data_IF_511910031810
#
_entry.id   IF_511910031810
#
_cell.length_a   1.000
_cell.length_b   1.000
_cell.length_c   1.000
_cell.angle_alpha   90.00
_cell.angle_beta   90.00
_cell.angle_gamma   90.00
#
_symmetry.space_group_name_H-M   'P 1'
#
loop_
_entity.id
_entity.type
_entity.pdbx_description
1 polymer ?
#
# COMPACT_ATOMS: atom_id res chain seq x y z
N UNK A 1 17.45 6.27 -4.89
CA UNK A 1 16.83 5.71 -4.60
C UNK A 1 17.46 5.71 -2.47
N UNK A 2 16.20 6.26 -1.62
CA UNK A 2 16.52 6.29 -0.37
C UNK A 2 16.61 5.15 0.34
N UNK A 3 17.38 3.84 0.88
CA UNK A 3 17.49 3.25 1.82
C UNK A 3 18.16 3.13 3.06
N UNK A 4 16.23 3.25 3.32
CA UNK A 4 16.48 3.13 4.58
C UNK A 4 16.69 1.94 5.54
N UNK A 5 17.28 2.24 6.87
CA UNK A 5 17.84 0.88 7.15
C UNK A 5 18.18 0.72 9.07
N UNK A 6 17.26 -0.01 9.60
CA UNK A 6 16.30 -0.26 11.00
C UNK A 6 16.97 -1.76 11.70
N UNK A 7 18.18 -2.09 12.32
CA UNK A 7 18.49 -2.96 13.04
C UNK A 7 17.41 -3.44 14.17
N UNK A 8 16.57 -4.69 14.23
CA UNK A 8 15.40 -4.81 15.03
C UNK A 8 15.92 -5.98 15.84
N UNK A 9 16.08 -6.41 16.89
CA UNK A 9 15.47 -7.26 17.96
C UNK A 9 14.35 -7.41 18.15
N UNK A 10 14.04 -8.90 18.65
CA UNK A 10 13.02 -9.28 19.50
C UNK A 10 13.43 -10.20 20.59
N UNK A 11 12.77 -9.38 21.74
CA UNK A 11 13.02 -9.67 23.54
C UNK A 11 11.83 -10.80 23.79
N UNK A 12 12.14 -11.60 24.22
CA UNK A 12 10.77 -12.22 24.75
C UNK A 12 11.14 -13.18 26.43
N UNK A 13 10.21 -12.64 27.24
CA UNK A 13 10.83 -12.14 28.78
C UNK A 13 9.76 -13.83 29.38
N UNK A 14 10.27 -15.01 30.24
CA UNK A 14 10.06 -15.85 30.76
C UNK A 14 9.62 -16.06 32.16
N UNK A 15 8.93 -15.76 32.74
CA UNK A 15 9.14 -15.38 34.72
C UNK A 15 10.30 -15.17 34.95
N UNK A 16 10.74 -13.83 34.37
CA UNK A 16 11.79 -12.92 34.71
C UNK A 16 13.15 -13.54 33.85
N UNK A 17 13.23 -13.99 33.28
CA UNK A 17 14.71 -14.72 32.08
C UNK A 17 14.15 -13.92 31.06
N UNK A 18 15.11 -13.24 30.24
CA UNK A 18 14.85 -12.23 29.31
C UNK A 18 15.55 -12.88 28.29
N UNK A 19 15.39 -13.13 26.87
CA UNK A 19 15.95 -13.68 25.87
C UNK A 19 15.64 -12.46 24.78
N UNK A 20 16.60 -12.19 24.16
CA UNK A 20 17.18 -11.62 23.19
C UNK A 20 17.55 -11.94 21.85
N UNK A 21 16.83 -11.97 21.00
CA UNK A 21 17.47 -12.47 19.53
C UNK A 21 18.55 -11.53 18.97
N UNK A 22 19.26 -12.03 17.71
CA UNK A 22 20.33 -11.64 17.34
C UNK A 22 19.82 -10.09 16.10
N UNK A 23 20.83 -9.08 15.83
CA UNK A 23 20.12 -8.38 15.10
C UNK A 23 19.23 -8.85 13.87
N UNK A 24 18.56 -8.34 13.44
CA UNK A 24 17.91 -8.54 11.95
C UNK A 24 17.53 -7.33 11.12
N UNK A 25 18.61 -6.52 10.49
CA UNK A 25 18.77 -5.76 9.60
C UNK A 25 17.60 -5.54 8.58
N UNK A 26 16.76 -4.69 8.42
CA UNK A 26 15.60 -4.62 7.61
C UNK A 26 15.58 -3.40 6.70
N UNK A 27 15.90 -3.89 5.55
CA UNK A 27 16.30 -2.47 4.28
C UNK A 27 15.30 -2.14 3.72
N UNK A 28 14.32 -0.75 3.89
CA UNK A 28 13.23 -0.49 2.89
C UNK A 28 13.76 -0.18 1.75
N UNK A 29 13.56 -0.41 0.51
CA UNK A 29 13.90 0.41 -0.45
C UNK A 29 13.05 1.58 -0.99
N UNK A 30 12.70 2.70 -0.62
CA UNK A 30 11.83 3.68 -0.77
C UNK A 30 10.97 3.38 -2.62
N UNK A 31 10.61 3.20 -2.68
CA UNK A 31 9.98 3.51 -4.26
C UNK A 31 9.65 4.37 -4.32
N UNK A 32 9.50 4.90 -5.80
CA UNK A 32 9.57 6.45 -5.96
C UNK A 32 7.62 6.36 -6.56
N UNK A 33 7.23 5.31 -5.80
CA UNK A 33 5.82 5.25 -5.95
C UNK A 33 5.55 5.59 -4.31
N UNK A 34 5.91 5.25 -3.14
CA UNK A 34 5.91 5.38 -2.00
C UNK A 34 6.02 6.57 -1.94
N UNK A 35 6.65 7.70 -2.64
CA UNK A 35 6.56 9.05 -1.88
C UNK A 35 5.21 9.72 -2.66
N UNK A 36 4.55 9.39 -3.88
CA UNK A 36 3.75 9.92 -4.26
C UNK A 36 2.39 9.37 -4.19
N UNK A 37 2.18 8.35 -4.04
CA UNK A 37 0.71 7.35 -3.95
C UNK A 37 -0.23 8.18 -2.68
N UNK A 38 -1.02 8.74 -3.17
CA UNK A 38 -2.13 9.39 -2.39
C UNK A 38 -3.60 8.53 -2.55
N UNK A 39 -4.44 8.28 -2.04
CA UNK A 39 -5.48 7.71 -2.17
C UNK A 39 -6.67 8.36 -0.97
N UNK A 40 -7.52 9.33 -1.65
CA UNK A 40 -8.61 9.90 -0.67
C UNK A 40 -10.28 10.45 -1.69
N UNK A 41 -11.29 10.11 -0.94
CA UNK A 41 -11.16 10.74 0.77
C UNK A 41 -10.46 9.09 1.54
N UNK A 42 -10.04 9.57 2.62
CA UNK A 42 -9.52 8.29 3.58
C UNK A 42 -10.13 8.99 5.10
N UNK A 43 -10.95 8.73 5.56
CA UNK A 43 -12.56 7.69 4.94
C UNK A 43 -13.33 8.09 4.22
N UNK A 44 -14.05 6.57 3.22
CA UNK A 44 -14.66 6.63 2.43
C UNK A 44 -15.80 6.74 2.65
N UNK A 45 -16.67 7.60 2.46
CA UNK A 45 -17.75 7.86 2.66
C UNK A 45 -19.33 7.38 1.53
N UNK A 46 -20.68 7.74 2.15
CA UNK A 46 -21.49 7.16 1.56
C UNK A 46 -22.00 7.12 -0.12
N UNK A 47 -20.83 7.88 -0.85
CA UNK A 47 -20.83 7.71 -2.28
C UNK A 47 -19.50 6.44 -2.69
N UNK A 48 -18.82 5.83 -2.04
CA UNK A 48 -17.68 4.42 -2.44
C UNK A 48 -16.74 4.66 -3.81
N UNK A 49 -16.65 6.36 -3.77
CA UNK A 49 -15.71 6.47 -4.61
C UNK A 49 -14.28 7.02 -4.08
N UNK A 50 -13.63 5.66 -4.40
CA UNK A 50 -12.09 6.03 -3.71
C UNK A 50 -11.34 6.79 -5.25
N UNK A 51 -10.57 8.20 -5.15
CA UNK A 51 -9.82 9.07 -6.27
C UNK A 51 -8.63 8.27 -5.43
N UNK A 52 -7.54 8.25 -6.58
CA UNK A 52 -5.90 7.98 -6.22
C UNK A 52 -4.89 8.57 -7.02
N UNK A 53 -4.35 9.19 -6.79
CA UNK A 53 -2.35 9.55 -7.25
C UNK A 53 -1.78 8.98 -7.55
N UNK A 54 -0.55 9.12 -8.10
CA UNK A 54 0.79 8.58 -8.23
C UNK A 54 1.54 9.39 -9.65
N UNK A 55 2.86 9.40 -8.94
CA UNK A 55 3.89 10.05 -10.29
C UNK A 55 4.89 8.88 -10.09
N UNK A 56 5.45 8.47 -11.48
CA UNK A 56 6.08 7.94 -11.74
C UNK A 56 7.02 7.46 -13.39
N UNK A 57 8.16 7.31 -13.88
CA UNK A 57 8.37 7.42 -15.24
C UNK A 57 8.23 5.92 -15.82
N UNK A 58 7.21 4.71 -15.33
CA UNK A 58 7.20 3.60 -15.78
C UNK A 58 5.57 4.35 -16.49
N UNK A 59 5.88 3.40 -17.87
CA UNK A 59 4.43 4.04 -18.57
C UNK A 59 4.07 2.63 -19.39
N UNK A 60 3.55 2.69 -19.49
CA UNK A 60 2.39 1.51 -19.70
C UNK A 60 1.08 0.56 -18.91
N UNK A 61 1.14 -0.46 -18.30
CA UNK A 61 0.19 -0.97 -18.07
C UNK A 61 0.53 -0.89 -16.43
N UNK A 62 -0.14 -0.87 -15.55
CA UNK A 62 -0.04 -0.71 -14.29
C UNK A 62 -1.57 -1.35 -13.21
N UNK A 63 -0.97 -2.20 -12.65
CA UNK A 63 -1.98 -2.69 -11.69
C UNK A 63 -2.61 -2.12 -10.80
N UNK A 64 -4.11 -1.98 -10.18
CA UNK A 64 -4.70 -1.05 -8.84
C UNK A 64 -5.74 -2.76 -7.72
N UNK A 65 -4.80 -2.80 -6.98
CA UNK A 65 -6.01 -3.91 -6.37
C UNK A 65 -6.31 -3.15 -4.88
N UNK A 66 -7.12 -3.65 -4.46
CA UNK A 66 -7.72 -3.68 -3.04
C UNK A 66 -7.71 -4.99 -2.52
N UNK A 67 -7.07 -4.94 -1.18
CA UNK A 67 -6.93 -6.20 -0.58
C UNK A 67 -7.78 -5.72 1.02
N UNK A 68 -8.35 -6.94 1.64
CA UNK A 68 -8.71 -6.90 3.29
C UNK A 68 -7.15 -7.23 4.08
N UNK A 69 -7.73 -6.83 5.59
CA UNK A 69 -6.38 -6.92 6.57
C UNK A 69 -5.72 -8.31 6.42
N UNK A 70 -6.16 -9.10 5.69
CA UNK A 70 -6.13 -10.47 5.72
C UNK A 70 -5.48 -10.97 4.14
N UNK A 71 -4.80 -9.97 3.09
CA UNK A 71 -4.32 -9.88 2.23
C UNK A 71 -5.51 -10.75 1.09
N UNK A 72 -6.77 -10.94 1.53
CA UNK A 72 -7.78 -11.61 0.54
C UNK A 72 -8.24 -10.16 -0.37
N UNK A 73 -7.61 -10.67 -1.44
CA UNK A 73 -8.17 -9.67 -3.17
C UNK A 73 -9.28 -9.56 -3.14
N UNK A 74 -10.11 -7.80 -3.06
CA UNK A 74 -11.50 -7.68 -2.96
C UNK A 74 -11.83 -7.58 -4.45
N UNK A 75 -10.63 -6.30 -5.03
CA UNK A 75 -10.84 -6.39 -6.46
C UNK A 75 -9.71 -5.76 -6.84
N UNK A 76 -9.31 -5.95 -8.03
CA UNK A 76 -8.51 -5.61 -8.95
C UNK A 76 -8.66 -5.13 -10.39
N UNK A 77 -7.65 -4.28 -10.96
CA UNK A 77 -8.35 -3.79 -11.86
C UNK A 77 -7.46 -3.18 -12.50
N UNK A 78 -6.81 -3.38 -14.02
CA UNK A 78 -5.83 -3.03 -14.81
C UNK A 78 -5.86 -1.58 -15.55
N UNK A 79 -5.13 -0.84 -15.70
CA UNK A 79 -4.89 0.41 -16.06
C UNK A 79 -3.91 0.76 -17.23
N UNK A 80 -3.92 1.95 -18.17
CA UNK A 80 -2.54 1.91 -18.67
C UNK A 80 -2.23 3.54 -18.13
N UNK A 81 -0.87 4.07 -18.80
CA UNK A 81 -0.27 5.03 -18.20
C UNK A 81 0.71 5.42 -19.26
N UNK A 82 0.23 7.06 -20.21
CA UNK A 82 0.93 7.33 -20.44
C UNK A 82 1.34 8.62 -20.58
N UNK A 83 1.46 9.12 -18.54
CA UNK A 83 1.96 10.36 -18.20
C UNK A 83 2.98 10.21 -17.25
N UNK A 84 3.18 10.84 -16.70
CA UNK A 84 4.11 10.95 -15.05
C UNK A 84 3.26 11.08 -14.54
N UNK A 85 2.68 11.71 -14.42
CA UNK A 85 1.10 11.76 -13.01
C UNK A 85 -0.16 11.24 -13.76
N UNK A 86 -0.26 10.11 -12.43
CA UNK A 86 -1.55 9.66 -12.65
C UNK A 86 -3.10 10.13 -11.66
N UNK A 87 -3.74 10.19 -12.42
CA UNK A 87 -4.92 10.47 -11.60
C UNK A 87 -6.33 9.76 -11.81
N UNK A 88 -7.28 8.71 -11.09
CA UNK A 88 -8.33 8.15 -11.29
C UNK A 88 -9.06 7.93 -10.38
N UNK A 89 -10.29 7.21 -10.41
CA UNK A 89 -11.30 7.10 -9.52
C UNK A 89 -11.62 5.55 -9.51
N UNK A 90 -11.97 4.99 -8.56
CA UNK A 90 -12.50 3.35 -8.22
C UNK A 90 -13.49 3.27 -7.65
N UNK A 91 -14.89 3.23 -8.13
CA UNK A 91 -16.55 2.67 -7.76
C UNK A 91 -15.74 1.46 -6.82
N UNK A 92 -15.92 1.52 -5.29
CA UNK A 92 -16.15 0.36 -4.46
C UNK A 92 -17.61 0.14 -3.88
N UNK A 93 -18.61 0.46 -4.85
CA UNK A 93 -20.05 0.04 -4.83
C UNK A 93 -19.90 -1.68 -4.06
N UNK A 94 -20.70 -1.69 -3.11
CA UNK A 94 -21.12 -3.10 -2.82
C UNK A 94 -19.57 -3.99 -1.84
N UNK A 95 -19.00 -3.38 -1.68
CA UNK A 95 -18.01 -3.64 -0.71
C UNK A 95 -18.34 -3.28 1.13
N UNK A 96 -17.88 -4.04 1.63
CA UNK A 96 -18.36 -4.15 2.74
C UNK A 96 -17.39 -2.87 3.94
N UNK A 97 -18.35 -2.17 4.70
CA UNK A 97 -17.79 -1.34 5.78
C UNK A 97 -16.50 -1.85 6.17
N UNK A 98 -15.24 -1.60 6.83
CA UNK A 98 -14.09 -1.88 7.34
C UNK A 98 -12.98 -1.24 6.96
N UNK A 99 -11.74 -2.08 7.15
CA UNK A 99 -10.30 -1.49 6.97
C UNK A 99 -9.20 -2.16 5.28
N UNK A 100 -9.31 -1.84 4.77
CA UNK A 100 -8.56 -2.30 3.61
C UNK A 100 -7.41 -1.91 3.24
N UNK A 101 -6.40 -2.23 2.29
CA UNK A 101 -5.26 -1.54 1.49
C UNK A 101 -5.80 -1.19 -0.08
N UNK A 102 -5.07 -0.28 -0.33
CA UNK A 102 -4.88 -0.10 -2.16
C UNK A 102 -3.43 -0.75 -2.16
N UNK A 103 -3.48 -0.75 -3.04
CA UNK A 103 -2.13 -1.48 -3.77
C UNK A 103 -1.82 -0.84 -5.21
N UNK A 104 -0.71 -0.08 -5.84
CA UNK A 104 -0.26 0.14 -7.14
C UNK A 104 0.74 -0.84 -7.36
N UNK A 105 0.52 -1.43 -8.34
CA UNK A 105 1.94 -2.42 -8.88
C UNK A 105 1.82 -1.63 -10.25
N UNK A 106 3.28 -0.81 -10.94
CA UNK A 106 3.68 -0.59 -11.64
C UNK A 106 5.37 -1.21 -12.42
N UNK A 107 5.29 -2.09 -13.27
CA UNK A 107 6.38 -2.67 -13.18
C UNK A 107 7.06 -3.55 -12.00
N UNK A 108 8.53 -3.29 -11.40
CA UNK A 108 8.82 -4.13 -10.58
C UNK A 108 8.59 -3.03 -9.56
N UNK A 109 8.34 -1.88 -9.64
CA UNK A 109 7.58 -1.04 -8.26
C UNK A 109 6.11 -1.14 -7.49
N UNK A 110 6.03 -1.27 -6.76
CA UNK A 110 4.96 -1.53 -5.95
C UNK A 110 4.51 -0.52 -4.84
N UNK A 111 3.75 -0.13 -4.33
CA UNK A 111 2.96 0.77 -2.83
C UNK A 111 1.77 0.49 -2.81
N UNK A 112 1.88 0.40 -1.00
CA UNK A 112 0.18 0.41 -0.77
C UNK A 112 -0.52 1.36 0.52
N UNK A 113 -1.35 1.59 0.51
CA UNK A 113 -2.53 2.57 1.60
C UNK A 113 -3.30 1.88 1.79
N UNK A 114 -3.47 2.28 3.34
CA UNK A 114 -4.54 1.95 4.43
C UNK A 114 -5.58 2.64 4.36
N UNK A 115 -6.82 2.09 3.79
CA UNK A 115 -7.90 2.93 3.50
C UNK A 115 -9.12 2.26 4.72
N UNK A 116 -10.07 3.53 4.78
CA UNK A 116 -11.47 3.08 5.99
C UNK A 116 -12.55 2.77 4.95
N UNK A 117 -13.06 2.00 4.54
CA UNK A 117 -14.63 2.13 4.22
C UNK A 117 -15.61 2.19 4.90
N UNK A 118 -16.59 3.67 4.80
CA UNK A 118 -17.46 3.24 6.36
C UNK A 118 -18.96 3.11 5.07
#
# INVERSE_FOLDING_TARGET
MVQNSGDYKVSVLINGCEGISENITVLSNDSPLNTSFIAFPNPIDGAKELNYSFENKIFGSYLVTIHSIDEKKILSKRFNKNRYHEKKSIDLKGIESGLYFIKIQSGNQQTQRKIIIE
#
